data_IF_318922732165
#
_entry.id   IF_318922732165
#
_cell.length_a   1.000
_cell.length_b   1.000
_cell.length_c   1.000
_cell.angle_alpha   90.00
_cell.angle_beta   90.00
_cell.angle_gamma   90.00
#
_symmetry.space_group_name_H-M   'P 1'
#
loop_
_entity.id
_entity.type
_entity.pdbx_description
1 polymer ?
#
# COMPACT_ATOMS: atom_id res chain seq x y z
N UNK A 1 -31.78 -63.21 49.75
CA UNK A 1 -33.27 -62.31 50.03
C UNK A 1 -32.92 -61.42 49.21
N UNK A 2 -34.31 -60.71 48.03
CA UNK A 2 -34.03 -59.39 47.41
C UNK A 2 -33.74 -59.47 46.21
N UNK A 3 -34.47 -59.92 45.25
CA UNK A 3 -34.75 -59.04 43.50
C UNK A 3 -33.54 -59.46 42.82
N UNK A 4 -33.96 -59.12 41.30
CA UNK A 4 -34.86 -59.24 40.44
C UNK A 4 -35.14 -60.28 39.49
N UNK A 5 -36.41 -60.23 39.00
CA UNK A 5 -37.03 -60.31 37.32
C UNK A 5 -36.59 -60.85 36.02
N UNK A 6 -36.99 -61.89 35.78
CA UNK A 6 -36.48 -62.75 33.60
C UNK A 6 -37.19 -61.19 32.95
N UNK A 7 -36.92 -61.85 31.89
CA UNK A 7 -37.26 -60.74 30.85
C UNK A 7 -38.18 -60.96 29.56
N UNK A 8 -37.85 -59.85 28.85
CA UNK A 8 -38.43 -59.82 27.43
C UNK A 8 -38.49 -58.48 27.13
N UNK A 9 -38.32 -58.81 25.29
CA UNK A 9 -37.44 -58.73 24.66
C UNK A 9 -37.48 -57.63 23.31
N UNK A 10 -36.88 -58.10 22.07
CA UNK A 10 -35.71 -57.14 21.00
C UNK A 10 -37.64 -56.89 20.24
N UNK A 11 -36.96 -55.55 20.13
CA UNK A 11 -37.23 -54.89 18.49
C UNK A 11 -36.00 -53.83 18.25
N UNK A 12 -35.06 -54.53 17.31
CA UNK A 12 -34.78 -53.33 16.54
C UNK A 12 -35.46 -52.60 15.76
N UNK A 13 -34.33 -51.21 15.79
CA UNK A 13 -34.73 -50.45 14.96
C UNK A 13 -33.09 -49.88 14.65
N UNK A 14 -32.24 -49.97 13.07
CA UNK A 14 -31.21 -49.32 12.79
C UNK A 14 -31.97 -48.02 11.95
N UNK A 15 -31.14 -46.94 12.79
CA UNK A 15 -31.14 -45.71 12.27
C UNK A 15 -29.79 -45.02 12.41
N UNK A 16 -29.48 -44.87 11.27
CA UNK A 16 -28.09 -43.83 10.63
C UNK A 16 -27.91 -42.96 11.30
N UNK A 17 -26.18 -42.54 11.35
CA UNK A 17 -25.71 -41.70 12.11
C UNK A 17 -25.68 -40.39 11.17
N UNK A 18 -26.34 -39.47 11.00
CA UNK A 18 -26.46 -38.24 10.42
C UNK A 18 -25.26 -37.51 10.80
N UNK A 19 -24.38 -37.31 11.00
CA UNK A 19 -23.49 -36.01 11.05
C UNK A 19 -23.85 -34.68 10.36
N UNK A 20 -24.89 -34.19 10.85
CA UNK A 20 -24.69 -32.88 10.33
C UNK A 20 -23.84 -31.74 10.46
N UNK A 21 -23.10 -31.58 9.41
CA UNK A 21 -22.29 -30.69 9.30
C UNK A 21 -22.75 -29.53 9.19
N UNK A 22 -22.92 -28.86 10.19
CA UNK A 22 -23.44 -27.32 9.97
C UNK A 22 -22.77 -26.19 9.54
N UNK A 23 -22.24 -26.32 7.82
CA UNK A 23 -21.51 -25.52 7.21
C UNK A 23 -21.99 -23.99 7.58
N UNK A 24 -20.99 -23.30 8.17
CA UNK A 24 -21.22 -22.24 8.77
C UNK A 24 -21.51 -21.23 7.45
N UNK A 25 -21.91 -20.27 6.81
CA UNK A 25 -22.18 -19.32 5.76
C UNK A 25 -21.27 -18.20 6.34
N UNK A 26 -20.00 -17.96 6.17
CA UNK A 26 -19.29 -16.71 6.64
C UNK A 26 -19.67 -16.19 5.44
N UNK A 27 -20.08 -14.86 5.89
CA UNK A 27 -20.05 -13.74 5.02
C UNK A 27 -19.05 -12.79 5.29
N UNK A 28 -18.26 -13.21 4.25
CA UNK A 28 -16.77 -12.16 4.19
C UNK A 28 -17.12 -10.90 3.38
N UNK A 29 -17.46 -9.76 4.66
CA UNK A 29 -17.35 -8.93 4.02
C UNK A 29 -16.09 -8.14 3.57
N UNK A 30 -16.00 -8.49 2.16
CA UNK A 30 -14.41 -7.41 1.55
C UNK A 30 -14.80 -6.06 1.84
N UNK A 31 -13.74 -5.56 2.54
CA UNK A 31 -13.53 -3.89 2.50
C UNK A 31 -12.97 -3.50 1.09
N UNK A 32 -13.90 -2.71 0.25
CA UNK A 32 -13.66 -2.24 -1.14
C UNK A 32 -12.63 -0.73 -0.43
N UNK A 33 -11.40 -0.81 -1.07
CA UNK A 33 -10.47 -0.02 -0.85
C UNK A 33 -10.61 0.73 -2.00
N UNK A 34 -10.99 2.29 -1.50
CA UNK A 34 -11.78 3.20 -2.60
C UNK A 34 -10.65 3.36 -3.19
N UNK A 35 -10.01 3.48 -4.39
CA UNK A 35 -8.74 4.08 -5.43
C UNK A 35 -9.64 5.54 -5.64
N UNK A 36 -8.81 6.14 -4.93
CA UNK A 36 -8.62 7.91 -5.02
C UNK A 36 -8.71 7.56 -6.00
N UNK A 37 -9.35 8.40 -7.49
CA UNK A 37 -9.11 8.48 -9.37
C UNK A 37 -8.44 9.82 -9.01
N UNK A 38 -7.62 10.14 -9.86
CA UNK A 38 -6.96 11.47 -9.84
C UNK A 38 -7.97 12.67 -10.30
N UNK A 39 -8.40 13.09 -9.91
CA UNK A 39 -9.53 14.60 -10.59
C UNK A 39 -8.65 15.07 -11.43
N UNK A 40 -8.86 15.69 -12.72
CA UNK A 40 -7.81 16.55 -13.12
C UNK A 40 -7.88 17.95 -12.45
N UNK A 41 -8.62 18.25 -11.73
CA UNK A 41 -8.77 19.22 -11.14
C UNK A 41 -7.64 19.61 -10.20
N UNK A 42 -7.77 18.14 -9.33
CA UNK A 42 -6.51 18.22 -8.39
C UNK A 42 -5.27 18.36 -8.70
N UNK A 43 -4.84 18.10 -10.31
CA UNK A 43 -3.55 18.15 -10.22
C UNK A 43 -3.48 19.98 -10.94
N UNK A 44 -4.21 20.32 -11.58
CA UNK A 44 -4.25 21.85 -11.84
C UNK A 44 -4.14 22.65 -10.40
N UNK A 45 -5.19 22.13 -9.60
CA UNK A 45 -4.79 22.95 -8.11
C UNK A 45 -3.63 22.63 -7.55
N UNK A 46 -3.38 21.73 -7.23
CA UNK A 46 -1.69 21.50 -6.36
C UNK A 46 -0.63 22.14 -7.83
N UNK A 47 -1.05 21.89 -8.95
CA UNK A 47 -0.05 22.36 -9.84
C UNK A 47 0.41 23.81 -9.60
N UNK A 48 -1.00 24.86 -9.23
CA UNK A 48 -0.78 26.22 -8.43
C UNK A 48 0.04 26.53 -6.92
N UNK A 49 -0.47 25.69 -6.33
CA UNK A 49 0.80 25.31 -5.00
C UNK A 49 2.40 25.20 -5.04
N UNK A 50 2.61 24.33 -6.38
CA UNK A 50 3.85 24.10 -6.47
C UNK A 50 3.98 25.85 -6.72
N UNK A 51 3.96 26.34 -8.12
CA UNK A 51 4.11 27.49 -8.48
C UNK A 51 4.29 28.65 -7.45
N UNK A 52 2.99 28.91 -6.68
CA UNK A 52 3.36 30.07 -5.38
C UNK A 52 4.18 29.54 -4.00
N UNK A 53 4.62 28.20 -3.98
CA UNK A 53 5.60 27.92 -2.51
C UNK A 53 6.93 27.85 -2.92
N UNK A 54 7.03 26.79 -4.66
CA UNK A 54 8.20 25.96 -4.95
C UNK A 54 8.92 26.34 -5.68
N UNK A 55 8.24 26.66 -6.49
CA UNK A 55 8.84 27.35 -8.01
C UNK A 55 9.78 28.31 -8.07
N UNK A 56 9.39 29.27 -7.15
CA UNK A 56 9.64 30.61 -6.65
C UNK A 56 11.49 30.57 -6.32
N UNK A 57 11.35 29.16 -5.69
CA UNK A 57 13.08 28.88 -5.72
C UNK A 57 13.72 27.87 -6.57
N UNK A 58 12.93 26.73 -6.62
CA UNK A 58 13.57 25.93 -7.52
C UNK A 58 12.64 25.85 -8.97
N UNK A 59 13.07 26.76 -9.72
CA UNK A 59 13.13 26.89 -10.85
C UNK A 59 14.34 26.63 -11.85
N UNK A 60 14.50 27.03 -13.48
CA UNK A 60 15.23 26.54 -14.33
C UNK A 60 16.63 27.84 -13.64
N UNK A 61 16.27 29.09 -13.08
CA UNK A 61 16.91 30.00 -13.17
C UNK A 61 17.81 30.50 -12.06
N UNK A 62 16.95 29.77 -10.88
CA UNK A 62 17.42 29.82 -9.41
C UNK A 62 17.82 28.13 -9.00
N UNK A 63 17.25 27.69 -9.65
CA UNK A 63 17.87 26.00 -8.94
C UNK A 63 18.49 25.60 -7.73
N UNK A 64 17.55 25.87 -7.10
CA UNK A 64 17.76 25.65 -4.88
C UNK A 64 18.23 24.12 -5.12
N UNK A 65 19.08 24.26 -4.59
CA UNK A 65 18.96 22.65 -4.13
C UNK A 65 19.05 21.85 -5.50
N UNK A 66 20.04 22.29 -6.63
CA UNK A 66 19.81 21.85 -7.74
C UNK A 66 18.79 20.95 -8.25
N UNK A 67 17.28 21.46 -8.48
CA UNK A 67 16.16 21.30 -8.18
C UNK A 67 15.29 22.25 -9.19
N UNK A 68 15.03 22.09 -10.31
CA UNK A 68 13.44 22.32 -11.50
C UNK A 68 12.44 21.98 -11.01
N UNK A 69 11.43 22.57 -10.68
CA UNK A 69 10.10 21.97 -10.87
C UNK A 69 9.22 22.51 -11.96
N UNK A 70 9.84 23.51 -12.95
CA UNK A 70 9.34 24.19 -13.94
C UNK A 70 8.52 23.47 -14.78
N UNK A 71 9.22 22.59 -15.53
CA UNK A 71 8.50 21.16 -16.66
C UNK A 71 7.79 20.62 -16.04
N UNK A 72 7.47 19.95 -14.49
CA UNK A 72 7.48 18.73 -14.08
C UNK A 72 5.67 19.17 -14.03
N UNK A 73 5.48 18.06 -14.40
CA UNK A 73 3.48 17.90 -14.55
C UNK A 73 3.29 17.21 -13.24
N UNK A 74 2.15 17.77 -12.72
CA UNK A 74 1.61 17.28 -11.86
C UNK A 74 0.39 16.33 -11.99
N UNK A 75 0.28 16.29 -13.37
CA UNK A 75 -0.76 15.56 -13.97
C UNK A 75 -0.07 13.74 -14.49
N UNK A 76 0.92 13.80 -14.48
CA UNK A 76 1.79 12.75 -14.81
C UNK A 76 2.81 12.74 -13.96
N UNK A 77 2.96 12.47 -12.19
CA UNK A 77 3.62 12.10 -11.45
C UNK A 77 4.76 10.97 -11.50
N UNK A 78 3.84 10.27 -12.46
CA UNK A 78 4.56 8.68 -12.66
C UNK A 78 5.93 8.98 -13.28
N UNK A 79 6.10 10.07 -14.49
CA UNK A 79 7.22 10.09 -15.24
C UNK A 79 8.49 10.51 -14.19
N UNK A 80 8.31 11.23 -13.51
CA UNK A 80 9.51 11.69 -12.75
C UNK A 80 9.02 11.48 -11.21
N UNK A 81 8.67 10.40 -10.58
CA UNK A 81 8.17 9.77 -9.06
C UNK A 81 9.60 10.13 -8.79
N UNK A 82 11.03 10.10 -8.53
CA UNK A 82 12.10 10.24 -8.00
C UNK A 82 12.03 12.02 -7.29
N UNK A 83 11.93 12.68 -8.36
CA UNK A 83 11.71 14.33 -7.99
C UNK A 83 10.42 14.35 -7.10
N UNK A 84 9.25 13.47 -7.59
CA UNK A 84 7.80 13.91 -6.62
C UNK A 84 8.05 13.34 -5.40
N UNK A 85 9.05 12.62 -4.82
CA UNK A 85 9.91 11.77 -3.77
C UNK A 85 10.17 12.28 -2.86
N UNK A 86 11.13 13.20 -3.43
CA UNK A 86 11.73 14.40 -3.34
C UNK A 86 11.06 15.81 -3.04
N UNK A 87 10.05 16.05 -2.83
CA UNK A 87 8.89 17.22 -3.09
C UNK A 87 8.37 16.29 -1.47
N UNK A 88 7.03 15.43 -1.58
CA UNK A 88 6.80 14.50 -0.59
C UNK A 88 7.97 14.50 0.43
N UNK A 89 8.93 14.52 0.09
CA UNK A 89 9.80 14.29 1.58
C UNK A 89 10.00 15.05 2.37
N UNK A 90 9.59 16.34 1.57
CA UNK A 90 9.59 17.82 1.72
C UNK A 90 8.41 18.34 2.38
N UNK A 91 7.38 17.54 1.79
CA UNK A 91 6.19 18.39 2.11
C UNK A 91 5.63 17.58 3.76
N UNK A 92 6.32 16.18 4.33
CA UNK A 92 5.95 15.62 5.20
C UNK A 92 6.99 16.05 6.28
N UNK A 93 8.08 16.48 6.30
CA UNK A 93 9.29 17.03 7.21
C UNK A 93 8.46 18.93 7.19
N UNK A 94 7.66 19.11 6.35
CA UNK A 94 7.34 20.41 6.89
C UNK A 94 8.65 21.17 6.50
N UNK A 95 9.65 20.88 5.41
CA UNK A 95 10.80 21.84 5.80
C UNK A 95 11.10 22.85 4.45
N UNK A 96 9.88 22.98 3.68
CA UNK A 96 9.53 23.36 2.63
C UNK A 96 8.66 24.06 2.16
N UNK A 97 7.92 25.55 1.93
CA UNK A 97 8.90 26.35 2.08
C UNK A 97 9.62 26.44 3.43
N UNK A 98 11.09 27.35 3.52
CA UNK A 98 12.17 27.72 4.55
C UNK A 98 11.04 28.56 5.46
N UNK A 99 11.45 28.34 6.86
CA UNK A 99 11.16 29.78 7.52
C UNK A 99 11.21 31.35 7.10
N UNK A 100 10.30 32.10 7.44
CA UNK A 100 10.29 33.62 6.50
C UNK A 100 9.68 33.45 5.06
N UNK A 101 9.42 32.69 4.45
CA UNK A 101 8.61 32.34 3.23
C UNK A 101 7.14 32.32 3.42
N UNK A 102 5.98 32.65 2.73
CA UNK A 102 4.74 32.56 2.79
C UNK A 102 4.65 30.95 2.58
N UNK A 103 4.03 30.48 3.48
CA UNK A 103 3.68 28.64 3.52
C UNK A 103 2.38 28.44 3.65
N UNK A 104 1.97 27.04 2.83
CA UNK A 104 0.50 26.69 2.99
C UNK A 104 -0.04 26.45 4.43
N UNK A 105 -1.05 27.07 4.34
CA UNK A 105 -2.19 25.97 5.47
C UNK A 105 -2.11 25.16 6.00
N UNK A 106 -1.68 24.75 6.95
CA UNK A 106 -1.87 23.27 7.99
C UNK A 106 -2.28 22.39 7.11
N UNK A 107 -3.65 22.86 6.81
CA UNK A 107 -5.08 21.63 5.64
C UNK A 107 -3.81 21.38 4.32
N UNK A 108 -3.65 23.01 3.90
CA UNK A 108 -2.79 22.33 2.56
C UNK A 108 -2.05 21.31 2.85
N UNK A 109 -1.09 21.37 3.32
CA UNK A 109 0.01 20.62 3.31
C UNK A 109 -0.43 19.17 3.12
N UNK A 110 -1.65 18.84 4.48
CA UNK A 110 -1.55 17.77 4.61
C UNK A 110 -2.57 17.21 2.91
N UNK A 111 -3.00 17.83 2.73
CA UNK A 111 -3.79 17.35 1.43
C UNK A 111 -3.25 17.38 0.23
N UNK A 112 -2.26 18.47 0.09
CA UNK A 112 -1.32 18.33 -0.90
C UNK A 112 -0.41 16.97 -0.90
N UNK A 113 0.31 16.64 0.55
CA UNK A 113 1.19 15.64 0.94
C UNK A 113 0.21 14.19 0.35
N UNK A 114 -1.23 13.83 0.83
CA UNK A 114 -1.72 12.82 0.67
C UNK A 114 -2.30 12.97 -0.49
N UNK A 115 -2.18 13.77 -1.60
CA UNK A 115 -2.23 13.37 -2.77
C UNK A 115 -1.39 12.98 -3.53
N UNK A 116 0.06 13.94 -3.49
CA UNK A 116 1.17 13.09 -3.91
C UNK A 116 1.38 11.93 -3.52
N UNK A 117 0.99 11.52 -2.57
CA UNK A 117 1.36 9.47 -2.43
C UNK A 117 0.53 9.38 -3.26
N UNK A 118 -0.60 9.37 -2.89
CA UNK A 118 -1.64 8.66 -3.95
C UNK A 118 -1.08 8.65 -5.18
N UNK A 119 -0.50 9.52 -6.33
CA UNK A 119 -0.12 9.90 -7.29
C UNK A 119 0.61 8.82 -7.28
N UNK A 120 1.41 8.81 -6.44
CA UNK A 120 3.06 8.23 -6.15
C UNK A 120 2.57 6.35 -6.53
N UNK A 121 1.59 6.10 -5.11
CA UNK A 121 1.18 4.91 -5.01
C UNK A 121 0.57 4.24 -6.44
N UNK A 122 -0.18 5.01 -7.08
CA UNK A 122 -0.85 4.46 -8.54
C UNK A 122 0.13 4.21 -9.40
N UNK A 123 1.26 5.30 -9.66
CA UNK A 123 2.17 5.16 -10.72
C UNK A 123 3.20 4.31 -10.62
N UNK A 124 3.31 3.38 -9.11
CA UNK A 124 4.34 2.34 -8.33
C UNK A 124 3.31 1.23 -8.70
N UNK A 125 2.11 1.07 -8.90
CA UNK A 125 1.54 0.10 -8.96
C UNK A 125 0.99 -0.13 -10.47
N UNK A 126 0.96 0.84 -10.97
CA UNK A 126 0.95 0.53 -12.52
C UNK A 126 2.22 -0.16 -13.00
N UNK A 127 3.72 0.13 -12.55
CA UNK A 127 4.87 -0.41 -12.75
C UNK A 127 5.47 -0.77 -11.69
N UNK A 128 5.18 -1.94 -11.57
CA UNK A 128 5.61 -2.47 -9.82
C UNK A 128 7.18 -2.35 -10.20
N UNK A 129 8.02 -2.14 -9.04
CA UNK A 129 9.55 -2.03 -9.34
C UNK A 129 9.77 -2.81 -7.31
N UNK A 130 10.07 -3.88 -7.31
CA UNK A 130 10.03 -4.37 -5.99
C UNK A 130 12.17 -4.30 -5.41
N UNK A 131 12.53 -3.07 -6.52
CA UNK A 131 13.94 -2.80 -6.61
C UNK A 131 14.79 -4.11 -6.70
N UNK A 132 16.20 -3.99 -6.60
CA UNK A 132 16.79 -4.98 -6.53
C UNK A 132 16.85 -5.89 -5.17
N UNK A 133 16.77 -7.16 -5.11
CA UNK A 133 17.14 -8.03 -4.46
C UNK A 133 18.25 -8.08 -3.37
N UNK A 134 18.17 -7.68 -2.16
CA UNK A 134 19.34 -7.64 -1.03
C UNK A 134 19.77 -8.81 -1.04
N UNK A 135 20.91 -8.62 -0.97
CA UNK A 135 21.83 -9.76 -0.32
C UNK A 135 21.45 -10.23 1.04
N UNK A 136 20.45 -11.13 1.14
CA UNK A 136 19.73 -11.77 2.24
C UNK A 136 20.70 -13.28 2.38
N UNK A 137 21.05 -13.72 3.94
CA UNK A 137 21.61 -14.78 4.34
C UNK A 137 20.44 -15.35 3.74
N UNK A 138 20.77 -16.72 3.48
CA UNK A 138 19.62 -17.90 2.50
C UNK A 138 19.42 -18.88 4.28
N UNK A 139 18.36 -19.03 4.25
CA UNK A 139 17.69 -19.48 5.24
C UNK A 139 17.82 -21.15 4.89
N UNK A 140 17.48 -22.31 5.91
CA UNK A 140 17.90 -23.45 6.03
C UNK A 140 17.19 -23.87 4.74
N UNK A 141 16.19 -24.00 4.61
CA UNK A 141 15.64 -24.36 2.94
C UNK A 141 16.15 -24.11 1.70
N UNK A 142 16.55 -22.54 2.07
CA UNK A 142 17.12 -22.13 0.56
C UNK A 142 18.35 -23.10 0.37
N UNK A 143 19.51 -22.37 1.35
CA UNK A 143 20.73 -23.00 1.56
C UNK A 143 20.65 -24.83 1.06
N UNK A 144 19.60 -25.51 1.54
CA UNK A 144 19.04 -27.08 1.54
C UNK A 144 18.93 -27.00 0.01
N UNK A 145 18.02 -26.15 -1.40
CA UNK A 145 17.82 -26.26 -2.32
C UNK A 145 18.96 -25.67 -3.22
N UNK A 146 19.93 -24.80 -2.58
CA UNK A 146 21.18 -25.00 -3.09
C UNK A 146 22.37 -26.23 -3.74
N UNK A 147 22.23 -26.33 -2.60
CA UNK A 147 23.28 -27.41 -2.15
C UNK A 147 22.76 -28.82 -3.39
N UNK A 148 21.20 -28.92 -3.08
CA UNK A 148 20.75 -29.93 -3.81
C UNK A 148 20.97 -29.38 -5.34
N UNK A 149 20.89 -28.37 -6.32
CA UNK A 149 20.75 -27.66 -7.44
C UNK A 149 22.07 -28.11 -7.70
N UNK A 150 23.17 -27.73 -6.95
CA UNK A 150 24.64 -27.41 -7.50
C UNK A 150 25.25 -28.96 -7.53
N UNK A 151 24.82 -29.89 -6.55
CA UNK A 151 25.51 -31.17 -6.65
C UNK A 151 24.50 -31.76 -7.20
N UNK A 152 23.32 -31.73 -7.31
CA UNK A 152 22.35 -33.06 -8.06
C UNK A 152 21.72 -34.27 -6.50
N UNK A 153 21.58 -33.45 -5.42
CA UNK A 153 21.25 -34.65 -4.91
C UNK A 153 19.70 -34.65 -4.42
#
# INVERSE_FOLDING_TARGET
MRHPLKPAETVGRRVSVMRCFAFGLILSTVPTVATAQQSPTDAATYRAVLDRYCVVCHNERLQRGALSLDDLRADQVGEHADVWEKVLQKLQTQSMPPPGRPRPEETEYGRFSSWLTAELDRAAAATPNPGRPTIHRLNRLEYTNAIRDLLGL
#
